data_IF_833132745885
#
_entry.id   IF_833132745885
#
_cell.length_a   1.000
_cell.length_b   1.000
_cell.length_c   1.000
_cell.angle_alpha   90.00
_cell.angle_beta   90.00
_cell.angle_gamma   90.00
#
_symmetry.space_group_name_H-M   'P 1'
#
loop_
_entity.id
_entity.type
_entity.pdbx_description
1 polymer ?
#
# COMPACT_ATOMS: atom_id res chain seq x y z
N UNK A 1 18.98 -15.93 42.23
CA UNK A 1 17.61 -16.31 41.65
C UNK A 1 16.72 -14.62 41.23
N UNK A 2 17.05 -13.75 40.57
CA UNK A 2 15.67 -13.67 39.28
C UNK A 2 14.47 -13.78 40.15
N UNK A 3 13.79 -12.52 40.09
CA UNK A 3 12.41 -12.70 39.54
C UNK A 3 11.87 -10.80 39.98
N UNK A 4 11.93 -9.76 38.99
CA UNK A 4 10.54 -9.01 38.50
C UNK A 4 11.01 -8.08 39.28
N UNK A 5 11.60 -6.43 39.32
CA UNK A 5 11.56 -5.41 38.98
C UNK A 5 9.74 -5.04 38.07
N UNK A 6 8.93 -4.88 38.42
CA UNK A 6 7.88 -4.65 37.22
C UNK A 6 7.46 -3.38 38.42
N UNK A 7 7.41 -2.35 38.69
CA UNK A 7 6.81 -1.23 39.01
C UNK A 7 7.37 -0.08 39.16
N UNK A 8 8.24 0.55 37.71
CA UNK A 8 8.48 1.97 37.66
C UNK A 8 7.96 1.71 36.03
N UNK A 9 7.32 2.51 35.78
CA UNK A 9 6.86 3.84 34.26
C UNK A 9 5.51 3.31 33.79
N UNK A 10 4.38 4.09 34.91
CA UNK A 10 3.26 4.49 34.23
C UNK A 10 3.72 6.02 34.08
N UNK A 11 3.22 6.36 33.39
CA UNK A 11 3.27 8.22 32.76
C UNK A 11 4.38 8.62 32.03
N UNK A 12 4.10 8.36 30.58
CA UNK A 12 4.03 9.56 29.50
C UNK A 12 4.28 8.85 28.27
N UNK A 13 3.11 8.50 27.37
CA UNK A 13 2.35 8.74 26.55
C UNK A 13 1.08 8.93 25.79
N UNK A 14 0.21 9.20 27.11
CA UNK A 14 -1.08 9.55 26.91
C UNK A 14 -1.29 11.45 26.63
N UNK A 15 -0.65 11.89 25.62
CA UNK A 15 -0.70 12.61 24.97
C UNK A 15 -1.02 13.34 23.57
N UNK A 16 -2.28 13.86 23.27
CA UNK A 16 -2.77 14.08 22.52
C UNK A 16 -3.88 13.39 21.38
N UNK A 17 -4.59 13.18 21.70
CA UNK A 17 -6.38 13.14 20.61
C UNK A 17 -6.83 13.93 20.30
N UNK A 18 -5.80 14.34 18.79
CA UNK A 18 -6.41 15.04 17.56
C UNK A 18 -5.80 14.87 16.45
N UNK A 19 -5.74 13.39 15.97
CA UNK A 19 -5.62 12.41 14.71
C UNK A 19 -7.15 12.35 14.02
N UNK A 20 -7.87 13.10 13.58
CA UNK A 20 -8.95 12.01 12.60
C UNK A 20 -8.11 11.01 11.75
N UNK A 21 -8.57 9.56 12.20
CA UNK A 21 -8.20 8.88 11.38
C UNK A 21 -8.01 8.95 9.98
N UNK A 22 -7.14 9.85 9.41
CA UNK A 22 -6.33 9.97 8.13
C UNK A 22 -5.69 9.21 8.47
N UNK A 23 -5.50 7.76 8.11
CA UNK A 23 -4.48 6.68 7.88
C UNK A 23 -3.34 7.46 6.95
N UNK A 24 -1.98 7.60 7.42
CA UNK A 24 -1.26 8.31 6.34
C UNK A 24 -1.16 7.33 5.51
N UNK A 25 -1.18 7.96 4.23
CA UNK A 25 -0.93 7.33 2.42
C UNK A 25 0.36 7.37 2.58
N UNK A 26 1.01 6.56 2.21
CA UNK A 26 2.66 5.98 1.58
C UNK A 26 2.48 7.06 0.46
N UNK A 27 3.77 8.04 0.94
CA UNK A 27 4.05 8.28 -0.57
C UNK A 27 4.20 7.38 -1.94
N UNK A 28 4.53 7.93 -2.78
CA UNK A 28 5.40 6.84 -3.79
C UNK A 28 6.49 6.05 -3.50
N UNK A 29 7.52 7.50 -3.38
CA UNK A 29 8.77 7.07 -3.28
C UNK A 29 8.54 5.99 -2.19
N UNK A 30 7.51 5.98 -0.91
CA UNK A 30 7.83 4.76 0.03
C UNK A 30 7.50 3.82 0.10
N UNK A 31 6.35 3.79 -1.24
CA UNK A 31 6.00 2.36 -1.62
C UNK A 31 6.85 1.74 -2.44
N UNK A 32 7.73 2.18 -3.31
CA UNK A 32 8.54 1.77 -4.06
C UNK A 32 9.85 1.55 -3.56
N UNK A 33 10.11 2.24 -2.05
CA UNK A 33 11.15 1.34 -1.52
C UNK A 33 10.74 0.58 -0.29
N UNK A 34 9.82 0.31 -0.20
CA UNK A 34 9.09 -1.13 0.30
C UNK A 34 8.76 -2.26 -0.68
N UNK A 35 8.44 -1.93 -2.05
CA UNK A 35 8.80 -2.93 -2.99
C UNK A 35 10.13 -3.28 -3.53
N UNK A 36 10.93 -2.37 -3.43
CA UNK A 36 12.22 -2.53 -3.53
C UNK A 36 12.92 -3.50 -2.31
N UNK A 37 12.71 -3.27 -1.31
CA UNK A 37 13.48 -4.55 0.08
C UNK A 37 12.77 -5.48 -0.40
N UNK A 38 10.81 -5.92 -0.70
CA UNK A 38 10.34 -7.17 -0.54
C UNK A 38 11.29 -7.83 -2.13
N UNK A 39 11.26 -7.34 -2.92
CA UNK A 39 11.52 -7.79 -4.42
C UNK A 39 12.99 -7.89 -4.65
N UNK A 40 14.04 -7.08 -3.64
CA UNK A 40 15.59 -6.73 -4.14
C UNK A 40 15.62 -6.16 -5.33
N UNK A 41 14.83 -4.91 -5.65
CA UNK A 41 14.82 -4.31 -6.51
C UNK A 41 16.51 -3.38 -6.69
N UNK A 42 16.91 -3.34 -7.68
CA UNK A 42 18.37 -2.60 -7.88
C UNK A 42 17.78 -0.53 -7.99
N UNK A 43 18.39 -0.33 -7.98
CA UNK A 43 18.33 1.19 -8.11
C UNK A 43 17.91 1.83 -9.07
N UNK A 44 18.31 1.34 -10.68
CA UNK A 44 17.13 1.56 -11.88
C UNK A 44 15.55 1.04 -11.74
N UNK A 45 15.36 -0.04 -11.52
CA UNK A 45 13.80 -0.55 -11.27
C UNK A 45 13.25 0.18 -10.29
N UNK A 46 13.61 0.32 -8.60
CA UNK A 46 13.23 1.56 -8.19
C UNK A 46 12.90 2.42 -8.85
N UNK A 47 13.78 3.25 -9.47
CA UNK A 47 13.50 4.80 -9.74
C UNK A 47 12.20 4.77 -10.70
N UNK A 48 11.89 3.64 -11.02
CA UNK A 48 11.37 3.38 -12.70
C UNK A 48 9.61 2.70 -11.67
N UNK A 49 9.73 2.00 -10.48
CA UNK A 49 8.85 1.96 -9.50
C UNK A 49 8.22 2.95 -8.68
N UNK A 50 9.40 3.90 -8.30
CA UNK A 50 8.64 5.17 -8.16
C UNK A 50 8.08 5.99 -8.95
N UNK A 51 8.63 6.12 -10.38
CA UNK A 51 7.33 6.74 -11.75
C UNK A 51 6.39 6.80 -11.51
N UNK A 52 6.35 4.86 -12.03
CA UNK A 52 4.85 4.05 -12.06
C UNK A 52 3.98 4.38 -11.13
N UNK A 53 4.44 4.50 -9.70
CA UNK A 53 3.27 4.97 -8.27
C UNK A 53 2.99 6.25 -8.36
N UNK A 54 4.04 6.91 -8.69
CA UNK A 54 3.77 8.71 -8.77
C UNK A 54 2.64 8.52 -9.77
N UNK A 55 2.87 8.15 -10.65
CA UNK A 55 1.85 8.59 -12.16
C UNK A 55 0.44 8.06 -11.59
N UNK A 56 0.54 6.60 -11.22
CA UNK A 56 -0.83 5.57 -10.29
C UNK A 56 -1.53 6.98 -9.36
N UNK A 57 -0.80 7.38 -8.43
CA UNK A 57 -1.36 8.46 -7.60
C UNK A 57 -2.08 9.94 -8.12
N UNK A 58 -1.35 10.23 -9.20
CA UNK A 58 -1.80 11.38 -9.84
C UNK A 58 -2.95 10.75 -10.63
N UNK A 59 -3.05 9.59 -11.06
CA UNK A 59 -4.41 9.01 -11.97
C UNK A 59 -5.76 8.93 -10.81
N UNK A 60 -5.19 8.52 -9.44
CA UNK A 60 -6.50 8.27 -8.35
C UNK A 60 -6.77 9.60 -7.93
N UNK A 61 -5.51 10.66 -8.16
CA UNK A 61 -6.37 12.37 -7.40
C UNK A 61 -6.89 12.51 -8.33
N UNK A 62 -7.11 12.48 -9.58
CA UNK A 62 -7.78 13.15 -10.99
C UNK A 62 -8.94 12.27 -10.53
N UNK A 63 -9.43 11.29 -10.45
CA UNK A 63 -10.52 10.63 -10.49
C UNK A 63 -11.28 10.71 -9.12
N UNK A 64 -10.83 10.90 -7.90
CA UNK A 64 -11.57 11.40 -6.64
C UNK A 64 -11.60 12.77 -6.65
N UNK A 65 -10.91 13.85 -6.88
CA UNK A 65 -11.15 14.97 -6.85
C UNK A 65 -12.47 15.77 -8.08
N UNK A 66 -12.48 15.00 -9.07
CA UNK A 66 -13.44 14.77 -10.09
C UNK A 66 -15.11 14.38 -9.62
N UNK A 67 -15.14 13.10 -9.02
CA UNK A 67 -16.26 12.86 -9.04
C UNK A 67 -16.37 11.66 -6.80
N UNK A 68 -15.56 12.40 -6.68
CA UNK A 68 -15.72 11.83 -4.81
C UNK A 68 -15.58 10.08 -4.59
N UNK A 69 -15.98 9.78 -3.31
CA UNK A 69 -15.71 8.69 -3.19
C UNK A 69 -16.92 7.66 -2.86
N UNK A 70 -17.80 8.19 -3.56
CA UNK A 70 -19.18 7.75 -3.60
C UNK A 70 -20.10 7.35 -5.10
N UNK A 71 -19.16 7.31 -5.84
CA UNK A 71 -19.65 6.47 -7.31
C UNK A 71 -18.89 5.05 -7.73
N UNK A 72 -20.04 4.42 -7.74
CA UNK A 72 -19.61 2.70 -8.22
C UNK A 72 -18.50 2.79 -9.97
N UNK A 73 -19.13 4.23 -10.59
CA UNK A 73 -17.65 4.01 -12.10
C UNK A 73 -17.02 4.29 -11.45
N UNK A 74 -16.37 5.02 -10.14
CA UNK A 74 -14.95 5.40 -10.01
C UNK A 74 -13.95 4.07 -9.62
N UNK A 75 -14.97 3.03 -8.67
CA UNK A 75 -14.18 1.57 -8.04
C UNK A 75 -13.53 1.12 -9.26
N UNK A 76 -14.63 0.41 -10.60
CA UNK A 76 -14.07 0.41 -11.62
C UNK A 76 -12.73 0.91 -12.71
N UNK A 77 -12.68 2.42 -12.18
CA UNK A 77 -11.48 3.09 -12.60
C UNK A 77 -10.60 2.90 -12.00
N UNK A 78 -10.50 2.73 -10.24
CA UNK A 78 -9.60 1.94 -9.18
C UNK A 78 -8.85 1.17 -9.87
N UNK A 79 -10.08 -0.05 -10.04
CA UNK A 79 -9.34 -1.52 -10.02
C UNK A 79 -8.74 -1.25 -11.57
N UNK A 80 -9.31 -0.82 -12.56
CA UNK A 80 -7.72 -0.44 -14.12
C UNK A 80 -6.74 0.07 -13.50
N UNK A 81 -6.49 1.47 -12.81
CA UNK A 81 -5.50 1.91 -12.07
C UNK A 81 -4.40 0.81 -11.88
N UNK A 82 -4.86 0.04 -10.76
CA UNK A 82 -4.13 -0.99 -10.06
C UNK A 82 -4.09 -1.65 -10.87
N UNK A 83 -4.46 -2.10 -11.63
CA UNK A 83 -4.22 -3.39 -12.59
C UNK A 83 -2.92 -2.37 -13.67
N UNK A 84 -3.30 -1.59 -14.58
CA UNK A 84 -2.32 -0.96 -15.30
C UNK A 84 -1.09 -0.59 -14.45
N UNK A 85 -0.90 -0.40 -12.74
CA UNK A 85 -0.10 -0.20 -12.36
C UNK A 85 0.94 -1.62 -12.06
N UNK A 86 0.11 -2.62 -11.75
CA UNK A 86 0.86 -4.11 -11.10
C UNK A 86 1.79 -4.35 -12.86
N UNK A 87 0.63 -4.23 -13.73
CA UNK A 87 0.96 -4.65 -15.32
C UNK A 87 2.08 -3.70 -15.86
N UNK A 88 2.58 -2.77 -15.32
CA UNK A 88 3.59 -1.74 -15.76
C UNK A 88 4.93 -2.18 -14.98
N UNK A 89 4.62 -2.46 -13.77
CA UNK A 89 5.98 -2.98 -12.71
C UNK A 89 6.02 -4.66 -12.95
N UNK A 90 5.87 -5.21 -13.49
CA UNK A 90 5.94 -6.44 -14.23
C UNK A 90 6.73 -6.56 -15.10
N UNK A 91 6.44 -5.76 -16.13
CA UNK A 91 7.39 -5.38 -17.55
C UNK A 91 8.91 -5.21 -17.34
N UNK A 92 9.31 -4.74 -15.82
CA UNK A 92 10.50 -3.83 -15.33
C UNK A 92 11.25 -4.95 -14.33
N UNK A 93 10.16 -5.97 -14.33
CA UNK A 93 11.07 -7.03 -13.33
C UNK A 93 11.59 -7.99 -14.05
N UNK A 94 12.47 -8.37 -13.15
CA UNK A 94 13.70 -10.41 -14.12
C UNK A 94 11.73 -11.61 -13.79
N UNK A 95 12.48 -12.61 -13.96
CA UNK A 95 11.09 -13.73 -13.50
C UNK A 95 11.21 -14.20 -12.40
N UNK A 96 12.18 -13.76 -11.38
CA UNK A 96 12.22 -14.55 -10.12
C UNK A 96 11.35 -13.10 -9.40
N UNK A 97 11.61 -12.01 -9.71
CA UNK A 97 11.03 -10.88 -9.09
C UNK A 97 9.31 -10.77 -9.55
N UNK A 98 9.23 -11.01 -10.90
CA UNK A 98 7.58 -11.52 -11.08
C UNK A 98 7.46 -12.32 -10.31
N UNK A 99 8.16 -13.67 -9.81
CA UNK A 99 7.09 -14.90 -9.75
C UNK A 99 6.72 -13.67 -8.00
N UNK A 100 7.65 -13.62 -7.24
CA UNK A 100 7.28 -12.78 -6.26
C UNK A 100 6.52 -12.24 -5.80
N UNK A 101 6.26 -11.20 -7.27
CA UNK A 101 5.71 -9.87 -7.09
C UNK A 101 4.05 -10.11 -7.57
N UNK A 102 3.43 -11.11 -8.06
CA UNK A 102 2.51 -12.24 -8.53
C UNK A 102 2.00 -12.76 -7.11
N UNK A 103 2.62 -13.43 -5.82
CA UNK A 103 1.98 -13.52 -4.99
C UNK A 103 1.72 -12.36 -3.71
N UNK A 104 2.51 -11.36 -4.02
CA UNK A 104 2.18 -10.29 -2.75
C UNK A 104 0.87 -9.62 -3.45
N UNK A 105 0.57 -9.29 -4.89
CA UNK A 105 -0.59 -9.04 -5.50
C UNK A 105 -1.59 -9.88 -4.91
N UNK A 106 -1.37 -10.99 -4.86
CA UNK A 106 -2.76 -12.38 -4.67
C UNK A 106 -2.79 -12.62 -3.43
N UNK A 107 -1.89 -12.39 -2.54
CA UNK A 107 -2.31 -11.94 -0.59
C UNK A 107 -2.54 -10.75 -0.50
N UNK A 108 -2.79 -9.87 -1.48
CA UNK A 108 -3.45 -7.92 -1.04
C UNK A 108 -4.58 -8.81 -1.37
N UNK A 109 -5.25 -9.33 -2.87
CA UNK A 109 -6.36 -9.64 -3.22
C UNK A 109 -7.08 -10.60 -1.96
N UNK A 110 -6.98 -11.83 -1.69
CA UNK A 110 -7.06 -12.65 -0.52
C UNK A 110 -7.69 -11.62 0.91
N UNK A 111 -6.46 -11.09 1.36
CA UNK A 111 -7.01 -9.94 2.15
C UNK A 111 -7.78 -8.99 2.39
N UNK A 112 -8.25 -8.42 0.55
CA UNK A 112 -9.17 -7.28 0.33
C UNK A 112 -10.88 -8.37 0.38
N UNK A 113 -10.88 -9.70 0.12
CA UNK A 113 -11.56 -11.09 -0.14
C UNK A 113 -12.29 -10.69 1.47
N UNK A 114 -11.13 -11.26 2.14
CA UNK A 114 -11.56 -11.41 3.50
C UNK A 114 -12.08 -10.45 4.62
N UNK A 115 -11.87 -9.09 3.87
CA UNK A 115 -12.32 -7.75 4.45
C UNK A 115 -13.65 -7.66 4.51
N UNK A 116 -13.94 -8.58 3.13
CA UNK A 116 -15.53 -7.90 2.03
C UNK A 116 -15.91 -8.88 2.67
N UNK A 117 -15.66 -10.17 3.18
CA UNK A 117 -16.81 -11.07 3.77
C UNK A 117 -16.97 -11.05 5.37
N UNK A 118 -15.80 -10.65 6.29
CA UNK A 118 -16.26 -9.52 7.20
C UNK A 118 -16.95 -8.71 7.56
N UNK A 119 -17.54 -8.23 6.43
CA UNK A 119 -18.16 -6.72 6.25
C UNK A 119 -19.98 -6.86 6.15
N UNK A 120 -19.75 -8.64 5.51
CA UNK A 120 -21.12 -9.27 4.86
C UNK A 120 -21.68 -9.74 6.24
N UNK A 121 -20.58 -10.44 7.53
CA UNK A 121 -20.92 -11.37 8.68
C UNK A 121 -21.71 -10.34 9.61
#
# INVERSE_FOLDING_TARGET
>A
MLKKILLFSVLALLVLSASSNAQMRMSPSGRAKQLAEQLSLNADQTKKVEVIFTNSQNKTEQIMGKDGFGNGENRDKMMKIREDTNNEVMKILNDKQKSEFKKIIEEQRKRMEERSQNRMN
#
